data_IF_421112557721
#
_entry.id   IF_421112557721
#
_cell.length_a   1.000
_cell.length_b   1.000
_cell.length_c   1.000
_cell.angle_alpha   90.00
_cell.angle_beta   90.00
_cell.angle_gamma   90.00
#
_symmetry.space_group_name_H-M   'P 1'
#
loop_
_entity.id
_entity.type
_entity.pdbx_description
1 polymer ?
#
# COMPACT_ATOMS: atom_id res chain seq x y z
N UNK A 1 -24.97 -14.44 -5.35
CA UNK A 1 -24.33 -14.26 -6.09
C UNK A 1 -22.91 -13.85 -4.96
N UNK A 2 -22.09 -15.22 -4.22
CA UNK A 2 -20.51 -14.58 -3.30
C UNK A 2 -19.91 -13.66 -4.42
N UNK A 3 -20.18 -11.96 -4.18
CA UNK A 3 -19.04 -11.41 -4.55
C UNK A 3 -17.66 -11.99 -4.07
N UNK A 4 -16.49 -12.59 -5.09
CA UNK A 4 -15.62 -13.17 -4.46
C UNK A 4 -15.05 -12.04 -4.20
N UNK A 5 -13.76 -11.81 -3.54
CA UNK A 5 -12.48 -10.58 -2.64
C UNK A 5 -11.30 -10.13 -3.99
N UNK A 6 -12.15 -11.08 -5.59
CA UNK A 6 -10.95 -10.80 -6.19
C UNK A 6 -11.52 -10.75 -7.65
N UNK A 7 -11.51 -9.57 -8.69
CA UNK A 7 -12.31 -10.22 -9.98
C UNK A 7 -10.84 -10.12 -10.92
N UNK A 8 -11.28 -10.32 -12.17
CA UNK A 8 -9.63 -9.78 -13.31
C UNK A 8 -8.65 -8.90 -12.97
N UNK A 9 -9.42 -7.83 -12.64
CA UNK A 9 -8.53 -6.66 -12.57
C UNK A 9 -7.93 -6.24 -11.34
N UNK A 10 -8.57 -6.76 -9.47
CA UNK A 10 -8.22 -6.13 -8.40
C UNK A 10 -8.70 -7.66 -7.87
N UNK A 11 -7.77 -7.54 -6.29
CA UNK A 11 -8.35 -7.93 -5.18
C UNK A 11 -8.79 -7.33 -3.93
N UNK A 12 -9.60 -7.38 -2.90
CA UNK A 12 -10.13 -6.56 -2.05
C UNK A 12 -8.91 -7.39 -0.69
N UNK A 13 -8.02 -6.80 0.19
CA UNK A 13 -7.69 -7.48 1.14
C UNK A 13 -8.20 -6.54 2.18
N UNK A 14 -8.54 -7.84 3.63
CA UNK A 14 -9.15 -7.09 4.17
C UNK A 14 -7.94 -7.34 6.15
N UNK A 15 -7.34 -6.41 6.42
CA UNK A 15 -6.81 -5.97 7.11
C UNK A 15 -7.78 -5.04 8.67
N UNK A 16 -7.15 -5.42 9.62
CA UNK A 16 -7.57 -4.00 10.81
C UNK A 16 -6.39 -3.02 10.63
N UNK A 17 -6.02 -1.45 10.81
CA UNK A 17 -5.40 -0.94 11.10
C UNK A 17 -5.11 -0.10 12.38
N UNK A 18 -4.20 0.09 12.84
CA UNK A 18 -4.54 0.56 14.28
C UNK A 18 -5.30 1.76 14.04
N UNK A 19 -5.80 2.74 14.99
CA UNK A 19 -6.18 3.90 14.82
C UNK A 19 -5.13 4.99 14.98
N UNK A 20 -4.16 5.27 15.61
CA UNK A 20 -2.91 5.95 15.32
C UNK A 20 -2.08 5.70 13.73
N UNK A 21 -2.29 5.24 13.55
CA UNK A 21 -2.02 4.63 11.70
C UNK A 21 -2.73 5.09 10.75
N UNK A 22 -3.90 5.11 11.06
CA UNK A 22 -5.38 5.82 10.01
C UNK A 22 -5.47 7.33 10.72
N UNK A 23 -4.91 7.95 11.48
CA UNK A 23 -4.70 9.28 11.96
C UNK A 23 -3.62 9.89 11.34
N UNK A 24 -2.33 9.79 10.79
CA UNK A 24 -1.56 9.98 10.70
C UNK A 24 -1.51 9.96 9.16
N UNK A 25 -2.62 8.60 8.37
CA UNK A 25 -3.10 8.82 6.92
C UNK A 25 -3.66 10.21 6.92
N UNK A 26 -4.87 10.54 7.53
CA UNK A 26 -5.65 11.66 7.48
C UNK A 26 -4.81 12.98 7.68
N UNK A 27 -3.91 12.95 8.12
CA UNK A 27 -3.46 14.15 8.65
C UNK A 27 -2.57 14.38 7.57
N UNK A 28 -1.62 13.56 6.43
CA UNK A 28 -0.73 13.55 5.71
C UNK A 28 -1.33 13.98 4.12
N UNK A 29 -2.67 12.92 4.20
CA UNK A 29 -3.43 13.11 2.74
C UNK A 29 -3.82 14.09 2.14
N UNK A 30 -3.60 14.36 0.64
CA UNK A 30 -3.58 15.31 -0.35
C UNK A 30 -5.31 15.79 -0.26
N UNK A 31 -5.62 17.19 -0.61
CA UNK A 31 -6.94 17.29 -0.40
C UNK A 31 -8.07 16.64 -1.02
N UNK A 32 -7.44 16.66 -2.42
CA UNK A 32 -7.92 15.37 -3.53
C UNK A 32 -7.61 13.99 -3.45
N UNK A 33 -7.01 13.39 -2.49
CA UNK A 33 -6.49 12.00 -2.22
C UNK A 33 -7.40 10.88 -1.54
N UNK A 34 -7.90 10.63 -2.42
CA UNK A 34 -8.90 9.46 -2.00
C UNK A 34 -8.16 8.42 -1.03
N UNK A 35 -7.98 7.78 0.32
CA UNK A 35 -7.88 6.47 0.88
C UNK A 35 -7.52 5.64 0.42
N UNK A 36 -8.20 5.15 -0.75
CA UNK A 36 -7.66 3.95 -1.69
C UNK A 36 -6.29 4.46 -1.90
N UNK A 37 -6.42 5.55 -2.88
CA UNK A 37 -5.31 5.91 -3.46
C UNK A 37 -3.94 6.09 -3.06
N UNK A 38 -3.95 6.35 -1.34
CA UNK A 38 -3.11 6.51 -0.55
C UNK A 38 -2.46 4.81 -0.47
N UNK A 39 -3.50 4.36 0.25
CA UNK A 39 -2.99 2.89 0.39
C UNK A 39 -2.42 1.98 -1.08
N UNK A 40 -3.01 2.54 -2.16
CA UNK A 40 -2.17 1.73 -3.25
C UNK A 40 -0.72 2.62 -3.57
N UNK A 41 -0.82 3.69 -3.72
CA UNK A 41 0.60 4.57 -3.28
C UNK A 41 1.57 4.11 -2.54
N UNK A 42 1.35 4.28 -1.55
CA UNK A 42 1.99 3.63 -0.03
C UNK A 42 2.93 1.69 -0.85
N UNK A 43 1.86 0.96 -1.07
CA UNK A 43 1.93 -0.62 -1.34
C UNK A 43 3.00 -0.34 -2.41
N UNK A 44 2.08 0.55 -3.32
CA UNK A 44 3.57 0.44 -4.47
C UNK A 44 5.21 1.37 -4.02
N UNK A 45 4.63 2.05 -3.37
CA UNK A 45 6.24 2.72 -3.12
C UNK A 45 6.99 1.77 -2.45
N UNK A 46 6.14 0.61 -0.90
CA UNK A 46 7.03 -0.22 -0.53
C UNK A 46 7.50 -1.11 -1.00
N UNK A 47 6.50 -1.90 -2.50
CA UNK A 47 7.25 -2.75 -3.36
C UNK A 47 8.41 -2.46 -4.59
N UNK A 48 8.60 -0.89 -4.66
CA UNK A 48 9.61 -0.73 -5.46
C UNK A 48 10.85 -0.47 -4.08
N UNK A 49 11.03 -0.42 -3.17
CA UNK A 49 11.72 0.24 -2.14
C UNK A 49 12.59 -1.74 -1.93
N UNK A 50 11.56 -2.13 -1.89
CA UNK A 50 12.07 -3.97 -1.42
C UNK A 50 12.74 -4.24 -2.79
N UNK A 51 12.15 -3.89 -3.87
CA UNK A 51 12.66 -4.44 -5.30
C UNK A 51 14.13 -3.85 -5.38
N UNK A 52 14.17 -2.90 -5.25
CA UNK A 52 15.26 -2.25 -5.40
C UNK A 52 16.81 -2.28 -4.70
N UNK A 53 15.98 -3.07 -3.15
CA UNK A 53 17.10 -4.24 -2.20
C UNK A 53 17.37 -5.17 -2.67
N UNK A 54 16.78 -6.23 -3.76
CA UNK A 54 17.00 -7.00 -4.53
C UNK A 54 17.94 -6.73 -5.50
N UNK A 55 17.55 -5.84 -6.04
CA UNK A 55 18.56 -5.46 -7.24
C UNK A 55 20.05 -4.70 -7.11
N UNK A 56 20.01 -4.30 -5.75
CA UNK A 56 21.32 -4.53 -5.39
C UNK A 56 22.01 -4.91 -4.69
N UNK A 57 22.70 -6.56 -5.56
CA UNK A 57 23.41 -7.70 -4.73
C UNK A 57 24.24 -7.33 -3.18
N UNK A 58 24.51 -7.91 -2.81
CA UNK A 58 25.36 -6.94 -1.26
C UNK A 58 26.80 -7.29 -1.85
N UNK A 59 27.04 -5.97 -2.27
CA UNK A 59 28.26 -5.55 -2.62
C UNK A 59 28.72 -4.20 -2.25
N UNK A 60 29.32 -4.17 -0.50
CA UNK A 60 29.67 -3.39 0.33
C UNK A 60 29.43 -3.52 1.33
N UNK A 61 30.64 -4.30 2.69
CA UNK A 61 31.24 -3.82 2.31
C UNK A 61 32.34 -3.75 3.83
#
# INVERSE_FOLDING_TARGET
MATGTKNAKSQALKARVPHDVVEAMEMVKEEDESTSQFIITSMQSEIKRRQRRKVKPEQGG
#
